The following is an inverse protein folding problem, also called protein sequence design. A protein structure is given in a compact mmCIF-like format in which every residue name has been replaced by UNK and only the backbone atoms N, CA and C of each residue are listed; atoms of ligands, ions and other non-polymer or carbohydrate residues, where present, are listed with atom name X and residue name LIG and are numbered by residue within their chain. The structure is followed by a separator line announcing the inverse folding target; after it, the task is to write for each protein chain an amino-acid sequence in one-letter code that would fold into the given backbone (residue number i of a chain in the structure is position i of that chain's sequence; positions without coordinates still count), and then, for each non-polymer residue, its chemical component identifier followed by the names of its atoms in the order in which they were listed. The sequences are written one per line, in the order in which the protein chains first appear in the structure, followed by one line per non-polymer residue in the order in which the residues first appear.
data_IF_089347621908
#
_entry.id   IF_089347621908
#
_cell.length_a   1.000
_cell.length_b   1.000
_cell.length_c   1.000
_cell.angle_alpha   90.00
_cell.angle_beta   90.00
_cell.angle_gamma   90.00
#
_symmetry.space_group_name_H-M   'P 1'
#
loop_
_entity.id
_entity.type
_entity.pdbx_description
1 polymer ?
#
# COMPACT_ATOMS: atom_id res chain seq x y z
N UNK A 1 -11.47 -48.90 -9.83
CA UNK A 1 -11.40 -49.09 -8.21
C UNK A 1 -10.04 -48.03 -8.11
N UNK A 2 -10.17 -46.98 -7.61
CA UNK A 2 -9.11 -46.21 -6.88
C UNK A 2 -9.04 -47.32 -5.44
N UNK A 3 -8.00 -47.36 -5.15
CA UNK A 3 -7.65 -47.79 -3.75
C UNK A 3 -7.14 -47.11 -3.03
N UNK A 4 -8.07 -46.69 -2.11
CA UNK A 4 -8.25 -45.60 -1.35
C UNK A 4 -6.79 -45.70 -0.31
N UNK A 5 -5.81 -46.12 -0.16
CA UNK A 5 -5.22 -46.12 1.27
C UNK A 5 -3.57 -45.28 0.45
N UNK A 6 -3.40 -44.28 1.24
CA UNK A 6 -2.27 -43.51 1.26
C UNK A 6 -2.77 -41.86 1.02
N UNK A 7 -3.71 -41.21 1.55
CA UNK A 7 -3.86 -39.92 2.52
C UNK A 7 -2.83 -39.98 3.22
N UNK A 8 -1.59 -39.52 2.40
CA UNK A 8 -0.67 -38.98 3.75
C UNK A 8 -0.85 -37.64 3.35
N UNK A 9 -1.93 -37.22 4.57
CA UNK A 9 -2.22 -35.11 5.13
C UNK A 9 -0.28 -34.94 4.74
N UNK A 10 -0.40 -33.39 4.19
CA UNK A 10 0.84 -32.70 4.10
C UNK A 10 1.32 -32.54 5.57
N UNK A 11 2.09 -33.41 5.82
CA UNK A 11 3.02 -32.43 6.81
C UNK A 11 3.82 -31.32 6.02
N UNK A 12 3.92 -30.42 7.05
CA UNK A 12 4.54 -29.23 6.85
C UNK A 12 5.63 -29.26 5.86
N UNK A 13 6.39 -30.42 6.34
CA UNK A 13 7.96 -30.58 5.88
C UNK A 13 8.58 -31.51 4.35
N UNK A 14 7.00 -32.22 3.22
CA UNK A 14 7.47 -32.52 2.53
C UNK A 14 7.01 -31.73 1.17
N UNK A 15 8.06 -31.86 0.54
CA UNK A 15 7.68 -31.32 -1.01
C UNK A 15 7.83 -32.51 -1.82
N UNK A 16 6.07 -32.87 -2.11
CA UNK A 16 6.18 -34.17 -2.57
C UNK A 16 5.03 -33.70 -4.38
N UNK A 17 5.55 -34.21 -5.30
CA UNK A 17 4.87 -33.96 -6.61
C UNK A 17 3.77 -35.10 -6.90
N UNK A 18 2.22 -34.58 -6.68
CA UNK A 18 1.34 -35.66 -6.81
C UNK A 18 1.31 -35.50 -8.47
N UNK A 19 1.25 -36.71 -9.05
CA UNK A 19 0.74 -37.18 -10.43
C UNK A 19 -0.25 -37.60 -10.54
N UNK A 20 -0.87 -37.21 -11.00
CA UNK A 20 -2.57 -37.97 -11.12
C UNK A 20 -2.87 -38.45 -12.92
N UNK A 21 -3.04 -39.67 -12.74
CA UNK A 21 -2.47 -39.95 -14.39
C UNK A 21 -4.40 -40.61 -14.62
N UNK A 22 -4.70 -40.17 -15.03
CA UNK A 22 -6.55 -40.51 -15.31
C UNK A 22 -5.99 -41.29 -16.81
N UNK A 23 -7.07 -42.42 -17.04
CA UNK A 23 -7.60 -43.32 -17.85
C UNK A 23 -8.72 -43.34 -18.69
N UNK A 24 -9.36 -42.97 -17.57
CA UNK A 24 -10.85 -42.73 -18.78
C UNK A 24 -11.82 -41.59 -17.57
N UNK A 25 -12.74 -40.83 -18.36
CA UNK A 25 -13.38 -40.14 -17.52
C UNK A 25 -13.05 -38.44 -17.06
N UNK A 26 -14.00 -37.93 -16.86
CA UNK A 26 -14.07 -36.27 -16.48
C UNK A 26 -13.08 -36.31 -14.80
N UNK A 27 -12.09 -36.13 -14.62
CA UNK A 27 -11.65 -36.05 -13.24
C UNK A 27 -12.31 -34.93 -12.10
N UNK A 28 -12.32 -35.43 -11.07
CA UNK A 28 -13.09 -34.70 -10.29
C UNK A 28 -12.21 -34.58 -9.11
N UNK A 29 -11.71 -33.56 -8.80
CA UNK A 29 -10.82 -32.89 -7.90
C UNK A 29 -11.26 -32.21 -6.22
N UNK A 30 -11.41 -33.45 -5.37
CA UNK A 30 -11.92 -32.90 -4.12
C UNK A 30 -10.40 -32.01 -3.16
N UNK A 31 -10.42 -30.74 -2.91
CA UNK A 31 -9.39 -30.46 -2.07
C UNK A 31 -9.80 -30.05 -0.90
N UNK A 32 -9.47 -30.29 0.46
CA UNK A 32 -9.90 -29.90 1.43
C UNK A 32 -8.82 -28.95 2.15
N UNK A 33 -9.35 -27.52 2.28
CA UNK A 33 -8.08 -26.91 3.09
C UNK A 33 -8.71 -26.39 4.51
N UNK A 34 -7.81 -26.49 5.65
CA UNK A 34 -7.74 -26.12 6.44
C UNK A 34 -6.99 -24.80 6.90
N UNK A 35 -7.87 -23.90 7.19
CA UNK A 35 -7.72 -22.42 7.78
C UNK A 35 -7.79 -22.25 9.01
N UNK A 36 -6.41 -22.23 9.66
CA UNK A 36 -6.26 -22.22 10.52
C UNK A 36 -5.19 -20.26 11.19
N UNK A 37 -6.30 -19.74 11.63
CA UNK A 37 -6.34 -17.94 11.58
C UNK A 37 -5.02 -18.07 13.03
N UNK A 38 -4.26 -17.51 12.38
CA UNK A 38 -3.29 -16.90 13.79
C UNK A 38 -2.93 -15.45 14.27
N UNK A 39 -3.70 -14.94 15.46
CA UNK A 39 -3.22 -13.74 16.15
C UNK A 39 -1.70 -13.27 16.71
N UNK A 40 -1.61 -12.27 16.41
CA UNK A 40 0.14 -11.76 16.69
C UNK A 40 -0.12 -10.40 17.70
N UNK A 41 0.46 -10.15 18.04
CA UNK A 41 0.90 -8.43 18.32
C UNK A 41 1.72 -8.14 17.47
N UNK A 42 1.41 -6.90 17.44
CA UNK A 42 2.01 -6.04 16.37
C UNK A 42 1.65 -4.65 16.78
N UNK A 43 2.96 -3.89 16.18
CA UNK A 43 2.68 -2.37 17.47
C UNK A 43 3.20 -0.98 16.08
N UNK A 44 1.99 -0.39 15.97
CA UNK A 44 2.68 1.09 15.05
C UNK A 44 3.64 1.76 16.06
N UNK A 45 4.56 2.01 15.91
CA UNK A 45 5.58 3.09 16.50
C UNK A 45 5.12 4.50 16.67
N UNK A 46 5.17 5.55 17.16
CA UNK A 46 4.27 6.53 16.66
C UNK A 46 4.97 7.51 17.68
N UNK A 47 5.88 8.72 16.80
CA UNK A 47 6.40 10.01 17.44
C UNK A 47 5.96 11.10 16.77
N UNK A 48 5.30 12.01 18.00
CA UNK A 48 4.52 13.16 17.67
C UNK A 48 5.35 14.89 17.93
N UNK A 49 5.33 15.21 16.98
CA UNK A 49 6.49 16.98 17.56
C UNK A 49 5.19 17.99 17.24
N UNK A 50 4.63 18.33 18.78
CA UNK A 50 3.51 19.17 18.53
C UNK A 50 4.16 20.78 17.51
N UNK A 51 2.62 21.06 17.18
CA UNK A 51 3.35 22.41 16.30
C UNK A 51 3.16 23.45 17.52
N UNK A 52 3.90 24.64 16.87
CA UNK A 52 4.07 26.01 17.41
C UNK A 52 2.90 27.17 17.62
N UNK A 53 2.29 26.81 16.21
CA UNK A 53 1.31 28.04 15.69
C UNK A 53 -0.16 27.45 16.67
N UNK A 54 -0.52 28.77 17.12
CA UNK A 54 -1.70 28.48 18.13
C UNK A 54 -3.13 27.89 17.59
N UNK A 55 -2.96 28.12 15.90
CA UNK A 55 -4.30 27.20 15.31
C UNK A 55 -3.95 26.16 14.73
N UNK A 56 -2.60 26.46 13.67
CA UNK A 56 -2.02 25.22 13.02
C UNK A 56 -1.54 24.39 13.99
N UNK A 57 -1.41 24.24 14.86
CA UNK A 57 -0.67 22.77 16.17
C UNK A 57 -1.93 22.17 15.93
N UNK A 58 -3.22 22.48 15.97
CA UNK A 58 -4.42 21.52 15.60
C UNK A 58 -4.58 20.68 14.68
N UNK A 59 -3.81 21.07 13.86
CA UNK A 59 -3.69 20.09 12.39
C UNK A 59 -2.33 18.97 12.24
N UNK A 60 -2.34 17.78 11.84
CA UNK A 60 -0.87 17.69 11.79
C UNK A 60 -0.84 17.04 10.40
N UNK A 61 0.63 17.13 9.86
CA UNK A 61 1.00 16.39 8.84
C UNK A 61 1.87 14.86 9.14
N UNK A 62 1.27 13.90 8.56
CA UNK A 62 1.81 12.40 9.02
C UNK A 62 2.84 12.05 7.96
N UNK A 63 3.74 11.14 8.05
CA UNK A 63 4.66 11.10 7.59
C UNK A 63 5.25 9.46 7.74
N UNK A 64 5.14 8.51 7.07
CA UNK A 64 5.23 7.35 7.48
C UNK A 64 5.82 6.41 6.65
N UNK A 65 6.33 5.45 6.88
CA UNK A 65 6.69 3.90 6.12
C UNK A 65 6.38 2.81 7.13
N UNK A 66 6.50 1.71 6.52
CA UNK A 66 6.20 0.85 7.42
C UNK A 66 7.85 0.08 7.68
N UNK A 67 7.49 -0.85 8.78
CA UNK A 67 8.85 -0.92 9.46
C UNK A 67 9.39 -2.76 9.68
N UNK A 68 7.69 -3.85 9.13
CA UNK A 68 7.98 -5.06 8.87
C UNK A 68 8.61 -5.26 7.87
N UNK A 69 8.83 -6.27 8.13
CA UNK A 69 9.15 -7.25 6.59
C UNK A 69 9.27 -9.13 6.53
N UNK A 70 9.61 -9.61 5.94
CA UNK A 70 8.80 -11.13 5.37
C UNK A 70 9.73 -11.95 6.49
N UNK A 71 10.76 -11.51 7.38
CA UNK A 71 11.60 -12.48 8.56
C UNK A 71 12.59 -13.24 8.10
N UNK A 72 12.08 -14.88 7.65
CA UNK A 72 12.47 -16.16 7.35
C UNK A 72 11.81 -16.02 6.15
N UNK A 73 11.13 -15.72 5.13
CA UNK A 73 10.71 -15.59 3.91
C UNK A 73 8.82 -16.11 4.00
N UNK A 74 8.44 -17.05 2.93
CA UNK A 74 6.91 -17.35 3.17
C UNK A 74 5.78 -16.56 2.06
N UNK A 75 4.79 -16.46 2.57
CA UNK A 75 4.15 -15.69 2.17
C UNK A 75 4.79 -14.28 2.21
N UNK A 76 4.25 -14.01 0.12
CA UNK A 76 5.53 -12.63 -0.28
C UNK A 76 6.61 -13.09 -0.65
N UNK A 77 7.58 -13.77 -0.46
CA UNK A 77 8.91 -14.02 -0.63
C UNK A 77 8.88 -14.15 -2.03
N UNK A 78 10.08 -13.59 -2.87
CA UNK A 78 10.09 -13.87 -4.03
C UNK A 78 11.60 -15.01 -4.54
N UNK A 79 11.87 -15.61 -2.79
CA UNK A 79 12.90 -16.72 -2.88
C UNK A 79 12.39 -17.61 -2.58
N UNK A 80 11.09 -18.66 -3.12
CA UNK A 80 10.43 -19.24 -2.80
C UNK A 80 10.41 -20.39 -1.62
N UNK A 81 12.00 -20.93 -1.79
CA UNK A 81 12.40 -22.16 -1.25
C UNK A 81 13.41 -21.46 -0.03
N UNK A 82 13.86 -20.07 0.11
CA UNK A 82 14.31 -19.96 0.83
C UNK A 82 14.09 -19.76 2.23
N UNK A 83 14.56 -19.80 3.21
CA UNK A 83 14.52 -19.89 4.67
C UNK A 83 15.52 -19.30 5.74
N UNK A 84 16.46 -17.92 4.86
CA UNK A 84 16.83 -17.20 5.00
C UNK A 84 16.51 -16.07 5.65
N UNK A 85 17.16 -15.16 6.25
CA UNK A 85 16.42 -14.00 6.89
C UNK A 85 16.48 -12.98 5.79
N UNK A 86 15.22 -12.25 5.44
CA UNK A 86 15.11 -11.09 4.37
C UNK A 86 15.04 -9.95 5.31
N UNK A 87 16.21 -9.70 4.80
CA UNK A 87 17.05 -8.03 5.84
C UNK A 87 15.94 -6.86 5.53
N UNK A 88 15.09 -6.70 4.14
CA UNK A 88 14.13 -5.47 3.72
C UNK A 88 15.05 -4.13 3.93
N UNK A 89 16.64 -4.31 3.73
CA UNK A 89 17.05 -3.21 3.56
C UNK A 89 16.60 -1.82 2.82
N UNK A 90 16.13 -2.26 1.70
CA UNK A 90 15.43 -0.89 1.02
C UNK A 90 13.90 -0.81 1.26
N UNK A 91 13.49 -2.36 0.78
CA UNK A 91 12.09 -2.98 1.65
C UNK A 91 12.16 -3.53 2.72
N UNK A 92 11.89 -2.56 4.27
CA UNK A 92 11.65 -1.14 4.04
C UNK A 92 12.29 -0.42 4.76
N UNK A 93 13.45 -0.42 5.35
CA UNK A 93 14.33 0.01 6.53
C UNK A 93 14.66 1.18 5.78
N UNK A 94 14.93 1.25 3.91
CA UNK A 94 15.04 2.52 3.90
C UNK A 94 13.93 3.73 3.95
N UNK A 95 12.84 3.78 4.02
CA UNK A 95 11.81 4.44 4.47
C UNK A 95 11.93 4.63 5.67
N UNK A 96 12.13 3.69 6.86
CA UNK A 96 12.42 4.07 8.22
C UNK A 96 13.21 4.61 8.79
N UNK A 97 14.71 4.76 7.79
CA UNK A 97 15.53 5.22 8.36
C UNK A 97 15.28 6.61 7.87
N UNK A 98 14.64 6.77 6.79
CA UNK A 98 14.36 8.30 5.93
C UNK A 98 13.77 9.56 6.76
N UNK A 99 12.14 8.00 7.62
CA UNK A 99 11.65 9.30 8.44
C UNK A 99 12.13 9.60 9.79
N UNK A 100 13.22 8.52 10.50
CA UNK A 100 13.66 9.13 11.42
C UNK A 100 14.64 9.84 11.02
N UNK A 101 15.51 10.40 10.14
CA UNK A 101 16.00 11.36 9.72
C UNK A 101 15.36 12.62 9.32
N UNK A 102 14.27 12.53 9.19
CA UNK A 102 13.27 14.07 8.63
C UNK A 102 12.82 14.27 10.02
N UNK A 103 12.31 13.13 11.08
CA UNK A 103 12.08 13.49 12.83
C UNK A 103 13.18 14.25 13.44
N UNK A 104 14.70 13.98 12.80
CA UNK A 104 15.54 14.62 13.41
C UNK A 104 16.04 16.09 13.17
N UNK A 105 15.74 16.15 11.79
CA UNK A 105 15.33 17.60 11.41
C UNK A 105 14.78 18.20 12.18
N UNK A 106 13.45 18.01 12.04
CA UNK A 106 12.39 19.12 12.55
C UNK A 106 12.47 19.22 14.03
N UNK A 107 12.58 17.88 14.59
CA UNK A 107 12.83 18.23 16.23
C UNK A 107 14.34 19.32 16.65
N UNK A 108 15.09 19.24 15.48
CA UNK A 108 16.38 20.07 15.76
C UNK A 108 16.14 21.57 16.03
N UNK A 109 15.10 21.96 14.81
CA UNK A 109 14.62 23.10 14.38
C UNK A 109 13.49 23.92 15.54
N UNK A 110 12.55 22.78 15.80
CA UNK A 110 11.50 23.42 16.77
C UNK A 110 10.54 24.43 15.93
N UNK A 111 10.23 24.55 14.51
CA UNK A 111 9.48 25.66 13.88
C UNK A 111 8.60 25.42 13.27
N UNK A 112 8.10 24.08 13.07
CA UNK A 112 7.10 23.98 12.71
C UNK A 112 5.45 24.35 13.31
N UNK A 113 4.94 24.79 11.80
CA UNK A 113 3.64 25.39 12.50
C UNK A 113 2.32 24.16 12.67
N UNK A 114 2.36 23.41 12.30
CA UNK A 114 1.77 22.00 12.35
C UNK A 114 2.36 21.36 13.13
N UNK A 115 1.36 20.46 14.17
CA UNK A 115 1.90 19.04 14.48
C UNK A 115 2.60 18.52 13.34
N UNK A 116 3.34 17.21 13.46
CA UNK A 116 4.02 16.48 12.79
C UNK A 116 4.14 15.02 13.48
N UNK A 117 3.18 13.97 12.54
CA UNK A 117 2.87 12.84 13.42
C UNK A 117 4.03 11.73 12.24
N UNK A 118 5.20 11.02 12.93
CA UNK A 118 5.92 10.43 12.54
C UNK A 118 5.62 8.75 12.75
N UNK A 119 5.17 8.11 11.98
CA UNK A 119 4.84 6.46 12.00
C UNK A 119 5.23 5.62 11.51
N UNK A 120 5.87 5.13 12.29
CA UNK A 120 6.92 3.32 11.62
C UNK A 120 5.38 2.78 11.82
N UNK A 121 4.83 1.92 10.49
CA UNK A 121 3.96 1.02 10.71
C UNK A 121 4.23 -0.38 10.31
N UNK A 122 3.55 -1.07 11.27
CA UNK A 122 3.85 -3.32 11.48
C UNK A 122 2.22 -3.50 10.49
N UNK A 123 2.70 -4.97 9.97
CA UNK A 123 1.74 -5.87 9.36
C UNK A 123 1.45 -5.21 7.90
N UNK A 124 2.16 -4.20 7.38
CA UNK A 124 1.91 -3.54 5.61
C UNK A 124 2.17 -4.63 5.02
N UNK A 125 2.98 -5.74 5.30
CA UNK A 125 3.68 -7.04 4.35
C UNK A 125 1.94 -7.83 4.57
N UNK A 126 1.28 -8.13 5.19
CA UNK A 126 0.48 -8.69 5.72
C UNK A 126 -0.86 -8.15 5.14
N UNK A 127 -1.18 -7.05 4.47
CA UNK A 127 -1.88 -5.97 4.17
C UNK A 127 -2.66 -4.63 4.85
N UNK A 128 -1.49 -3.91 4.88
CA UNK A 128 -1.79 -2.33 5.17
C UNK A 128 -1.86 -2.65 6.50
N UNK A 129 -2.19 -3.39 7.95
CA UNK A 129 -2.88 -3.80 8.66
C UNK A 129 -2.49 -2.70 9.60
N UNK A 130 -1.14 -2.12 9.67
CA UNK A 130 -0.54 -1.13 10.74
C UNK A 130 -1.72 0.35 10.57
N UNK A 131 -1.16 0.51 9.42
CA UNK A 131 -1.45 2.04 8.44
C UNK A 131 -3.43 1.89 8.60
N UNK A 132 -3.61 0.76 8.43
CA UNK A 132 -5.55 0.67 8.31
C UNK A 132 -5.84 0.88 10.13
N UNK A 133 -4.93 0.38 11.01
CA UNK A 133 -5.24 0.11 12.30
C UNK A 133 -5.25 1.75 12.86
N UNK A 134 -4.26 2.33 12.15
CA UNK A 134 -4.49 3.96 12.75
C UNK A 134 -5.41 4.93 12.17
N UNK A 135 -5.76 4.58 10.91
CA UNK A 135 -6.47 5.92 10.27
C UNK A 135 -8.19 5.38 11.12
N UNK A 136 -8.18 4.68 11.48
CA UNK A 136 -9.55 3.78 11.96
C UNK A 136 -9.48 4.42 14.14
N UNK A 137 -8.08 3.88 14.38
CA UNK A 137 -7.61 4.39 15.66
C UNK A 137 -6.75 5.53 15.93
N UNK A 138 -7.04 6.63 15.63
CA UNK A 138 -5.71 7.83 15.49
C UNK A 138 -5.65 8.14 16.65
N UNK A 139 -4.08 7.96 17.20
CA UNK A 139 -3.99 9.22 18.38
C UNK A 139 -4.05 10.55 18.32
N UNK A 140 -4.69 11.12 17.22
CA UNK A 140 -4.44 12.25 16.74
C UNK A 140 -5.66 12.54 15.80
N UNK A 141 -6.47 13.64 15.66
CA UNK A 141 -8.10 12.91 15.05
C UNK A 141 -8.08 13.33 13.43
N UNK A 142 -8.08 12.05 12.74
CA UNK A 142 -8.02 11.89 11.43
C UNK A 142 -8.44 13.04 10.85
N UNK A 143 -9.58 13.67 11.02
CA UNK A 143 -10.24 14.42 10.59
C UNK A 143 -8.97 15.76 10.57
N UNK A 144 -8.27 16.16 11.37
CA UNK A 144 -7.32 17.17 11.33
C UNK A 144 -6.08 16.76 10.59
N UNK A 145 -5.79 15.88 10.11
CA UNK A 145 -4.65 15.13 9.15
C UNK A 145 -4.87 15.75 8.05
N UNK A 146 -4.35 16.82 7.51
CA UNK A 146 -3.97 17.51 6.32
C UNK A 146 -3.10 16.90 4.82
N UNK A 147 -1.98 16.12 5.09
CA UNK A 147 -1.41 15.56 4.64
C UNK A 147 -0.93 14.27 4.85
N UNK A 148 -0.54 13.31 4.14
CA UNK A 148 0.11 12.02 4.64
C UNK A 148 1.60 11.97 3.46
N UNK A 149 2.60 11.82 4.36
CA UNK A 149 3.95 11.24 3.30
C UNK A 149 4.03 10.17 3.59
N UNK A 150 4.03 9.19 2.46
CA UNK A 150 4.86 7.92 2.39
C UNK A 150 5.64 7.31 1.61
N UNK A 151 6.80 6.44 2.62
CA UNK A 151 8.46 6.43 1.89
C UNK A 151 8.38 5.09 1.85
N UNK A 152 8.65 4.44 1.01
CA UNK A 152 8.67 2.93 1.02
C UNK A 152 9.34 2.45 -0.06
N UNK A 153 10.88 1.67 -0.38
CA UNK A 153 11.48 1.55 -0.80
C UNK A 153 12.42 2.43 -1.49
N UNK A 154 12.92 3.65 -0.89
CA UNK A 154 13.39 4.89 -0.92
C UNK A 154 14.71 5.25 -1.41
N UNK A 155 15.76 3.76 -0.76
CA UNK A 155 16.82 3.51 -1.18
C UNK A 155 18.03 2.93 -1.98
N UNK A 156 16.98 2.41 -3.42
CA UNK A 156 17.37 2.19 -4.28
C UNK A 156 17.33 3.17 -5.63
N UNK A 157 17.60 4.52 -5.48
CA UNK A 157 17.65 5.81 -6.60
C UNK A 157 18.37 5.90 -7.56
N UNK A 158 18.43 5.41 -8.79
CA UNK A 158 19.29 5.25 -10.09
C UNK A 158 18.67 6.41 -10.90
N UNK A 159 19.82 6.81 -11.85
CA UNK A 159 19.66 7.89 -12.88
C UNK A 159 18.44 9.17 -12.23
N UNK A 160 18.85 9.08 -10.90
CA UNK A 160 18.04 10.23 -10.17
C UNK A 160 16.45 9.96 -10.30
N UNK A 161 15.92 9.30 -10.43
CA UNK A 161 14.36 8.80 -11.34
C UNK A 161 14.20 9.03 -10.09
N UNK A 162 13.14 9.28 -9.63
CA UNK A 162 11.89 9.51 -8.21
C UNK A 162 10.71 9.01 -8.61
N UNK A 163 9.89 8.46 -8.36
CA UNK A 163 8.35 7.76 -8.61
C UNK A 163 7.99 8.51 -7.08
N UNK A 164 6.73 9.44 -7.81
CA UNK A 164 5.40 9.72 -6.71
C UNK A 164 4.45 9.54 -7.16
N UNK A 165 3.60 8.86 -6.16
CA UNK A 165 2.05 8.32 -6.59
C UNK A 165 1.30 9.48 -5.00
N UNK A 166 0.17 9.39 -5.54
CA UNK A 166 -1.11 9.89 -5.15
C UNK A 166 -0.95 11.75 -5.26
N UNK A 167 -0.29 11.55 -6.69
CA UNK A 167 -0.37 13.64 -6.60
C UNK A 167 -1.51 14.28 -7.45
N UNK A 168 -2.52 13.08 -7.74
CA UNK A 168 -3.83 13.63 -7.91
C UNK A 168 -5.09 13.67 -6.81
N UNK A 169 -4.38 13.71 -5.62
CA UNK A 169 -5.23 13.70 -4.50
C UNK A 169 -5.68 15.12 -3.91
N UNK A 170 -4.49 16.21 -4.13
CA UNK A 170 -4.24 17.23 -4.19
C UNK A 170 -4.31 17.98 -5.41
N UNK A 171 -5.15 19.39 -5.63
CA UNK A 171 -4.65 20.06 -6.78
C UNK A 171 -3.18 21.06 -6.83
N UNK A 172 -2.64 20.92 -6.01
CA UNK A 172 -1.21 21.89 -5.38
C UNK A 172 -0.20 20.98 -5.10
N UNK A 173 -0.49 19.53 -5.38
CA UNK A 173 0.75 18.70 -5.42
C UNK A 173 1.91 18.79 -6.87
N UNK A 174 1.01 18.68 -8.10
CA UNK A 174 1.92 18.95 -9.26
C UNK A 174 2.98 20.04 -9.10
N UNK A 175 2.26 21.21 -8.64
CA UNK A 175 3.08 22.22 -8.36
C UNK A 175 3.79 22.33 -7.34
N UNK A 176 3.13 22.24 -6.17
CA UNK A 176 4.72 21.96 -5.34
C UNK A 176 5.56 21.30 -5.63
N UNK A 177 5.42 20.10 -6.31
CA UNK A 177 6.64 18.64 -6.54
C UNK A 177 7.22 19.40 -7.31
N UNK A 178 6.99 19.83 -8.59
CA UNK A 178 7.71 20.63 -9.54
C UNK A 178 8.67 21.73 -9.15
N UNK A 179 7.97 22.92 -8.20
CA UNK A 179 8.96 23.62 -7.47
C UNK A 179 9.97 23.52 -6.34
N UNK A 180 9.30 22.18 -5.81
CA UNK A 180 10.68 21.46 -4.92
C UNK A 180 11.58 21.12 -5.75
N UNK A 181 11.21 21.05 -7.04
CA UNK A 181 12.79 20.05 -7.61
C UNK A 181 13.49 20.75 -8.37
N UNK A 182 12.92 21.96 -8.63
CA UNK A 182 13.47 23.23 -8.91
C UNK A 182 14.54 24.56 -7.88
N UNK A 183 14.37 23.90 -6.51
CA UNK A 183 14.77 24.87 -5.56
C UNK A 183 16.12 23.65 -5.04
N UNK A 184 17.38 24.21 -5.70
CA UNK A 184 18.57 23.23 -4.58
C UNK A 184 18.08 23.59 -3.26
N UNK A 185 17.57 22.48 -2.58
CA UNK A 185 16.98 22.31 -1.02
C UNK A 185 17.93 23.31 -0.15
N UNK A 186 17.30 24.10 0.96
CA UNK A 186 18.05 24.90 1.91
C UNK A 186 18.27 23.21 2.51
N UNK A 187 20.09 23.83 2.83
CA UNK A 187 20.79 22.43 3.13
C UNK A 187 20.71 22.44 4.67
N UNK A 188 19.95 21.51 5.76
CA UNK A 188 20.14 21.46 7.29
C UNK A 188 20.96 21.28 7.28
N UNK A 189 22.42 21.90 7.83
CA UNK A 189 23.82 21.63 8.48
C UNK A 189 24.21 20.31 7.33
N UNK A 190 24.85 20.50 6.82
CA UNK A 190 25.94 19.27 6.10
C UNK A 190 24.75 18.65 4.88
N UNK A 191 23.86 18.78 4.61
CA UNK A 191 23.45 17.47 3.93
C UNK A 191 23.41 18.89 2.01
N UNK A 192 24.64 19.06 1.45
CA UNK A 192 24.59 19.26 -0.03
C UNK A 192 23.44 19.46 -0.68
N UNK A 193 22.89 20.58 -1.42
CA UNK A 193 21.99 20.41 -2.69
C UNK A 193 22.25 19.18 -3.72
N UNK A 194 21.34 18.02 -3.88
CA UNK A 194 21.48 17.47 -4.65
C UNK A 194 21.08 17.60 -6.14
N UNK A 195 21.12 16.97 -7.24
CA UNK A 195 20.43 17.27 -8.69
C UNK A 195 19.39 17.27 -8.32
N UNK A 196 18.66 17.93 -9.32
CA UNK A 196 17.07 17.82 -9.51
C UNK A 196 16.74 15.90 -9.76
N UNK A 197 15.80 15.61 -9.46
CA UNK A 197 15.20 14.28 -10.13
C UNK A 197 14.29 14.50 -11.07
N UNK A 198 14.59 13.27 -11.85
CA UNK A 198 13.91 12.39 -12.66
C UNK A 198 12.90 12.36 -12.42
N UNK A 199 11.21 13.46 -11.80
CA UNK A 199 10.21 13.03 -11.63
C UNK A 199 9.59 11.60 -12.51
N UNK A 200 9.08 11.19 -11.64
CA UNK A 200 7.78 9.77 -12.23
C UNK A 200 6.64 10.36 -11.56
N UNK A 201 5.55 11.38 -12.15
CA UNK A 201 4.24 11.47 -11.47
C UNK A 201 3.42 10.30 -11.78
N UNK A 202 2.65 10.15 -10.55
CA UNK A 202 1.32 9.01 -10.76
C UNK A 202 0.36 9.69 -10.11
N UNK A 203 -0.84 9.77 -10.91
CA UNK A 203 -2.25 10.81 -9.95
C UNK A 203 -2.65 9.73 -9.25
N UNK A 204 -2.45 8.70 -9.09
CA UNK A 204 -3.65 7.26 -8.33
C UNK A 204 -3.23 7.18 -6.97
N UNK A 205 -4.47 7.75 -5.70
CA UNK A 205 -4.15 7.72 -4.56
C UNK A 205 -3.86 6.59 -4.01
N UNK A 206 -4.44 5.04 -4.48
CA UNK A 206 -4.64 3.82 -3.99
C UNK A 206 -2.99 3.50 -4.64
N UNK A 207 -2.52 2.56 -4.22
CA UNK A 207 -1.04 1.48 -4.12
C UNK A 207 -0.56 0.62 -3.04
N UNK A 208 0.32 -0.19 -3.89
CA UNK A 208 0.67 -1.24 -2.43
C UNK A 208 1.29 -0.52 -1.57
N UNK A 209 1.12 0.25 -0.98
CA UNK A 209 1.49 0.57 0.42
C UNK A 209 0.65 1.50 1.41
N UNK A 210 1.00 2.07 3.07
CA UNK A 210 0.53 2.32 3.60
C UNK A 210 -0.27 3.76 3.63
N UNK A 211 0.33 4.70 2.60
CA UNK A 211 -0.77 5.94 1.93
C UNK A 211 -2.07 5.82 1.73
N UNK A 212 -2.45 4.46 1.37
CA UNK A 212 -3.39 3.56 0.39
C UNK A 212 -4.93 4.12 2.00
N UNK A 213 -4.42 3.52 3.18
CA UNK A 213 -5.19 3.63 4.49
C UNK A 213 -5.40 4.98 4.30
N UNK A 214 -5.01 5.98 4.17
CA UNK A 214 -5.27 7.63 4.39
C UNK A 214 -6.14 8.00 3.44
N UNK A 215 -5.64 7.74 2.03
CA UNK A 215 -6.56 7.96 0.91
C UNK A 215 -7.69 7.43 1.18
N UNK A 216 -8.09 6.54 1.89
CA UNK A 216 -9.29 5.92 1.84
C UNK A 216 -10.29 6.96 3.10
N UNK A 217 -9.16 7.69 3.99
CA UNK A 217 -10.11 8.34 4.86
C UNK A 217 -10.59 10.09 3.92
N UNK A 218 -9.43 10.35 2.58
CA UNK A 218 -9.94 11.21 2.17
C UNK A 218 -8.94 12.76 2.26
N UNK A 219 -7.95 11.91 2.71
CA UNK A 219 -6.20 12.70 3.31
C UNK A 219 -5.61 12.76 1.85
N UNK A 220 -5.41 13.93 1.70
CA UNK A 220 -3.89 14.39 0.36
C UNK A 220 -3.03 13.65 1.07
N UNK A 221 -2.74 12.60 0.03
CA UNK A 221 -1.40 11.80 0.18
C UNK A 221 -0.35 11.59 -0.91
N UNK A 222 0.98 11.39 -0.52
CA UNK A 222 2.31 11.49 -1.60
C UNK A 222 2.93 9.95 -1.31
N UNK A 223 3.16 9.00 -2.08
CA UNK A 223 3.94 7.93 -2.08
C UNK A 223 5.50 7.94 -2.90
N UNK A 224 6.34 7.91 -2.47
CA UNK A 224 7.47 7.83 -2.69
C UNK A 224 8.58 6.86 -3.45
N UNK A 225 8.69 6.46 -3.97
CA UNK A 225 9.64 5.15 -4.77
C UNK A 225 10.53 5.24 -5.09
N UNK A 226 11.64 4.11 -5.38
CA UNK A 226 12.36 4.58 -6.18
C UNK A 226 12.60 2.91 -7.09
N UNK A 227 11.28 2.44 -7.45
CA UNK A 227 10.81 1.35 -8.23
C UNK A 227 11.77 0.28 -7.58
N UNK A 228 11.01 -1.30 -8.12
CA UNK A 228 11.60 -2.71 -7.95
C UNK A 228 13.02 -2.78 -8.87
N UNK A 229 13.39 -4.07 -7.73
CA UNK A 229 14.83 -4.07 -8.29
C UNK A 229 14.76 -5.68 -8.09
N UNK A 230 15.83 -6.40 -8.13
CA UNK A 230 16.23 -7.56 -8.42
C UNK A 230 16.16 -8.81 -7.33
N UNK A 231 16.34 -8.02 -6.27
CA UNK A 231 16.41 -7.96 -4.85
C UNK A 231 15.12 -7.80 -3.81
N UNK A 232 14.33 -7.63 -4.68
CA UNK A 232 12.80 -7.16 -3.54
C UNK A 232 12.24 -8.22 -3.61
N UNK A 233 11.88 -8.57 -2.06
CA UNK A 233 10.91 -9.60 -1.34
C UNK A 233 12.31 -10.80 -1.39
N UNK A 234 13.54 -10.77 -1.31
CA UNK A 234 14.77 -11.94 -0.94
C UNK A 234 15.70 -11.60 0.24
N UNK A 235 16.59 -12.51 0.35
CA UNK A 235 17.09 -12.20 1.48
C UNK A 235 18.21 -11.60 0.96
N UNK A 236 18.73 -11.20 0.01
CA UNK A 236 19.85 -10.51 -1.02
C UNK A 236 19.29 -8.93 -0.39
N UNK A 237 17.96 -8.75 -0.14
CA UNK A 237 18.07 -7.15 0.23
C UNK A 237 18.63 -6.83 1.37
N UNK A 238 20.15 -6.79 0.91
CA UNK A 238 20.59 -6.12 2.27
C UNK A 238 21.32 -4.61 2.12
N UNK A 239 22.43 -3.70 3.69
CA UNK A 239 22.14 -3.18 3.43
C UNK A 239 23.79 -2.22 2.41
N UNK A 240 24.54 -3.06 2.23
CA UNK A 240 25.51 -3.18 1.42
C UNK A 240 25.08 -2.37 -0.31
N UNK A 241 23.55 -3.20 -0.95
CA UNK A 241 23.31 -2.56 -1.83
C UNK A 241 22.13 -0.68 -1.51
N UNK A 242 22.06 -0.45 -0.83
CA UNK A 242 21.57 1.04 -0.62
C UNK A 242 22.20 1.89 -1.41
N UNK A 243 21.69 2.90 -2.06
CA UNK A 243 22.57 4.10 -2.48
C UNK A 243 21.88 5.22 -1.28
N UNK A 244 22.94 5.28 -0.13
CA UNK A 244 22.92 6.25 0.78
C UNK A 244 22.92 7.72 0.07
N UNK A 245 23.81 8.11 -0.97
CA UNK A 245 23.56 9.42 -1.33
C UNK A 245 22.42 10.11 -1.54
N UNK A 246 21.76 8.93 -2.50
CA UNK A 246 20.34 8.76 -3.07
C UNK A 246 19.41 9.31 -1.68
N UNK A 247 18.78 8.24 -1.02
CA UNK A 247 18.47 8.13 0.50
C UNK A 247 18.21 9.44 0.74
N UNK A 248 19.91 10.05 1.01
CA UNK A 248 19.96 11.72 1.56
C UNK A 248 18.97 12.13 1.01
N UNK A 249 19.37 12.22 -0.18
CA UNK A 249 18.45 13.36 -1.43
C UNK A 249 17.21 13.03 -1.47
N UNK A 250 16.70 12.20 -1.41
CA UNK A 250 15.26 11.89 -0.75
C UNK A 250 14.69 12.21 0.23
N UNK A 251 15.57 12.39 1.54
CA UNK A 251 14.99 12.22 2.57
C UNK A 251 15.28 13.76 3.07
N UNK A 252 16.15 14.68 1.87
CA UNK A 252 15.95 16.55 1.80
C UNK A 252 14.66 17.33 1.38
N UNK A 253 14.54 15.87 0.39
CA UNK A 253 12.98 16.84 -0.54
C UNK A 253 12.28 16.20 0.31
N UNK A 254 12.17 15.17 0.98
CA UNK A 254 10.40 14.78 1.93
C UNK A 254 10.54 16.03 2.38
N UNK A 255 12.02 16.34 3.54
CA UNK A 255 11.96 17.53 4.74
C UNK A 255 11.24 19.07 3.88
N UNK A 256 11.46 19.22 2.76
CA UNK A 256 11.74 20.37 1.60
C UNK A 256 9.80 19.77 1.72
N UNK A 257 9.54 19.23 1.15
CA UNK A 257 7.53 19.20 1.17
C UNK A 257 6.89 19.06 2.13
N UNK A 258 7.25 18.95 3.65
CA UNK A 258 6.66 18.92 4.65
C UNK A 258 6.72 20.10 5.32
N UNK A 259 7.90 20.86 5.00
CA UNK A 259 7.89 22.69 5.12
C UNK A 259 7.43 22.75 4.27
N UNK A 260 6.91 23.22 2.97
CA UNK A 260 6.30 23.57 2.39
C UNK A 260 4.68 23.34 2.59
N UNK A 261 4.22 22.65 2.83
CA UNK A 261 2.93 22.28 3.78
C UNK A 261 2.88 22.95 4.95
N UNK A 262 3.89 22.91 5.89
CA UNK A 262 4.00 23.57 6.91
C UNK A 262 3.76 24.77 7.13
N UNK A 263 5.00 25.42 6.16
CA UNK A 263 4.67 27.03 6.17
C UNK A 263 3.25 27.53 5.51
N UNK A 264 2.52 26.86 4.74
CA UNK A 264 1.49 27.57 4.18
C UNK A 264 0.28 27.08 4.73
N UNK A 265 -1.00 28.63 5.32
CA UNK A 265 -1.53 28.31 6.33
C UNK A 265 -2.64 27.97 5.75
N UNK A 266 -3.25 27.48 4.29
CA UNK A 266 -3.57 26.94 3.48
C UNK A 266 -3.22 25.46 3.59
N UNK A 267 -4.64 24.37 3.98
CA UNK A 267 -4.34 22.88 3.76
C UNK A 267 -4.62 22.78 2.31
N UNK A 268 -3.58 21.51 1.63
CA UNK A 268 -3.85 21.07 0.62
C UNK A 268 -4.99 20.68 -0.18
N UNK A 269 -5.69 20.88 -1.03
CA UNK A 269 -6.59 21.01 -1.79
C UNK A 269 -7.17 19.75 -2.26
N UNK A 270 -7.66 18.90 -1.48
CA UNK A 270 -8.45 17.67 -1.51
C UNK A 270 -9.17 17.13 -3.26
N UNK A 271 -8.55 16.35 -3.72
CA UNK A 271 -9.15 15.82 -4.95
C UNK A 271 -9.20 14.42 -5.04
N UNK A 272 -10.40 13.96 -5.62
CA UNK A 272 -10.48 12.67 -6.07
C UNK A 272 -9.20 12.28 -7.07
N UNK A 273 -8.51 11.49 -6.88
CA UNK A 273 -7.23 11.06 -7.64
C UNK A 273 -8.51 10.73 -9.38
N UNK A 274 -7.66 10.69 -10.38
CA UNK A 274 -7.69 9.91 -11.57
C UNK A 274 -7.19 8.56 -11.40
N UNK A 275 -7.77 7.81 -11.38
CA UNK A 275 -7.05 6.34 -11.45
C UNK A 275 -6.10 5.87 -12.48
N UNK A 276 -4.62 6.40 -12.27
CA UNK A 276 -3.79 5.77 -13.55
C UNK A 276 -3.95 4.29 -13.45
N UNK A 277 -4.34 3.94 -14.01
CA UNK A 277 -4.63 2.32 -13.88
C UNK A 277 -2.71 1.50 -14.62
N UNK A 278 -2.40 1.75 -13.52
CA UNK A 278 -1.05 1.35 -13.23
C UNK A 278 -0.49 1.33 -12.33
N UNK A 279 -0.23 0.30 -11.04
CA UNK A 279 0.35 -0.26 -10.67
C UNK A 279 0.24 -2.09 -10.31
N UNK A 280 1.89 -2.43 -10.33
CA UNK A 280 1.66 -3.86 -10.47
C UNK A 280 0.91 -4.84 -9.39
N UNK A 281 -0.17 -5.33 -9.65
CA UNK A 281 0.36 -6.60 -8.78
C UNK A 281 -0.19 -7.82 -9.88
N UNK A 282 0.26 -8.21 -10.05
CA UNK A 282 0.56 -9.55 -10.46
C UNK A 282 -0.91 -10.48 -10.44
N UNK A 283 -1.25 -10.42 -11.83
CA UNK A 283 -1.93 -11.79 -12.65
C UNK A 283 -3.03 -11.54 -12.52
N UNK A 284 -4.10 -11.03 -12.74
CA UNK A 284 -5.62 -10.57 -13.31
C UNK A 284 -6.03 -9.69 -14.38
N UNK A 285 -6.66 -10.45 -15.42
CA UNK A 285 -7.28 -10.52 -16.94
C UNK A 285 -7.97 -8.92 -16.41
N UNK A 286 -8.64 -9.14 -15.64
CA UNK A 286 -10.19 -7.60 -15.50
C UNK A 286 -9.74 -7.20 -14.19
N UNK A 287 -10.32 -5.72 -14.24
CA UNK A 287 -10.44 -4.93 -12.81
C UNK A 287 -12.03 -4.46 -12.67
N UNK A 288 -11.93 -4.67 -11.35
CA UNK A 288 -13.42 -4.04 -11.25
C UNK A 288 -13.09 -2.39 -10.34
N UNK A 289 -12.00 -2.02 -9.97
CA UNK A 289 -11.82 -1.02 -9.57
C UNK A 289 -12.24 -0.73 -8.27
N UNK A 290 -12.33 -2.08 -7.27
CA UNK A 290 -13.14 -1.80 -5.89
C UNK A 290 -11.42 -1.40 -5.23
N UNK A 291 -11.83 -0.94 -4.24
CA UNK A 291 -10.20 -1.17 -3.26
C UNK A 291 -10.48 -1.77 -1.99
N UNK A 292 -9.78 -2.77 -1.58
CA UNK A 292 -10.03 -3.69 -0.63
C UNK A 292 -9.47 -3.10 0.71
N UNK A 293 -10.11 -3.23 1.49
CA UNK A 293 -9.53 -3.47 2.74
C UNK A 293 -8.82 -4.55 3.07
N UNK A 294 -7.79 -4.50 3.31
CA UNK A 294 -6.55 -5.95 3.77
C UNK A 294 -6.89 -6.15 5.23
N UNK A 295 -7.63 -5.39 6.05
CA UNK A 295 -7.67 -6.21 7.75
C UNK A 295 -8.81 -6.59 8.14
N UNK A 296 -9.74 -6.14 7.29
CA UNK A 296 -11.30 -6.64 7.89
C UNK A 296 -11.16 -7.78 6.46
N UNK A 297 -10.43 -8.96 7.26
CA UNK A 297 -11.24 -10.55 6.48
C UNK A 297 -12.17 -11.48 6.93
N UNK A 298 -13.29 -10.84 7.32
CA UNK A 298 -14.30 -11.77 7.77
C UNK A 298 -15.43 -11.37 7.58
N UNK A 299 -16.15 -12.74 7.17
CA UNK A 299 -17.44 -12.52 6.92
C UNK A 299 -17.18 -11.40 5.54
N UNK A 300 -16.86 -11.12 4.58
CA UNK A 300 -16.77 -10.87 3.65
C UNK A 300 -15.59 -9.96 3.32
N UNK A 301 -15.34 -9.26 1.92
CA UNK A 301 -14.32 -8.11 2.01
C UNK A 301 -15.18 -6.82 2.05
N UNK A 302 -14.77 -6.22 2.83
CA UNK A 302 -14.84 -4.71 3.25
C UNK A 302 -14.02 -4.31 2.20
N UNK A 303 -14.92 -2.29 1.65
CA UNK A 303 -13.84 -1.74 1.07
C UNK A 303 -13.55 -0.59 1.37
N UNK A 304 -12.42 -0.06 1.36
CA UNK A 304 -11.97 0.87 1.86
C UNK A 304 -12.61 2.00 0.85
N UNK A 305 -12.58 2.07 -0.42
CA UNK A 305 -12.96 2.39 -1.66
C UNK A 305 -13.41 2.40 -2.58
N UNK A 306 -14.05 2.95 -3.70
CA UNK A 306 -13.96 2.28 -4.84
C UNK A 306 -13.67 3.74 -5.72
N UNK A 307 -13.29 3.15 -6.71
CA UNK A 307 -11.99 4.46 -8.10
C UNK A 307 -13.26 5.06 -8.88
N UNK A 308 -12.99 6.06 -9.17
CA UNK A 308 -14.32 6.76 -9.72
C UNK A 308 -13.53 6.06 -11.27
N UNK A 309 -15.27 6.25 -12.10
CA UNK A 309 -15.33 5.79 -13.25
C UNK A 309 -15.14 4.29 -13.94
N UNK A 310 -14.84 3.52 -12.49
CA UNK A 310 -14.42 1.56 -12.36
C UNK A 310 -15.79 1.31 -12.73
N UNK A 311 -15.36 -0.51 -13.12
CA UNK A 311 -17.01 -0.89 -13.30
C UNK A 311 -17.64 -0.69 -11.86
N UNK A 312 -16.79 -0.78 -10.62
CA UNK A 312 -17.76 -1.04 -9.27
C UNK A 312 -18.45 0.08 -9.01
N UNK A 313 -17.90 1.82 -9.55
CA UNK A 313 -18.35 2.57 -9.21
C UNK A 313 -19.80 2.77 -10.05
N UNK A 314 -19.59 2.24 -11.54
CA UNK A 314 -20.32 2.23 -12.26
C UNK A 314 -22.29 1.24 -12.20
N UNK A 315 -21.73 0.34 -10.91
CA UNK A 315 -22.16 -0.86 -10.82
C UNK A 315 -23.25 0.14 -9.21
N UNK A 316 -22.44 0.87 -8.80
CA UNK A 316 -23.39 1.62 -7.67
C UNK A 316 -22.88 1.07 -6.49
N UNK A 317 -21.23 0.51 -6.63
CA UNK A 317 -20.72 -0.44 -5.32
C UNK A 317 -20.05 1.21 -4.74
N UNK A 318 -20.03 1.79 -3.64
CA UNK A 318 -19.31 1.89 -2.96
C UNK A 318 -18.44 2.25 -1.23
N UNK A 319 -17.43 2.73 -1.33
CA UNK A 319 -16.56 2.50 0.21
C UNK A 319 -17.54 1.97 1.54
N UNK A 320 -17.30 1.20 1.98
CA UNK A 320 -17.83 0.60 3.24
C UNK A 320 -18.91 -0.67 3.36
N UNK A 321 -19.08 -0.46 1.89
CA UNK A 321 -19.33 -2.01 1.27
C UNK A 321 -18.86 -3.15 1.68
N UNK A 322 -19.45 -4.15 2.20
CA UNK A 322 -18.09 -5.20 1.95
C UNK A 322 -19.28 -6.09 1.20
N UNK A 323 -18.44 -6.45 0.42
CA UNK A 323 -18.89 -7.63 -0.96
C UNK A 323 -18.67 -9.32 -0.26
N UNK A 324 -19.97 -9.87 -0.15
CA UNK A 324 -20.37 -11.32 0.30
C UNK A 324 -20.41 -12.29 -0.69
N UNK A 325 -20.77 -11.72 -1.81
CA UNK A 325 -20.62 -13.02 -2.98
C UNK A 325 -20.23 -12.51 -4.40
N UNK A 326 -20.16 -12.57 -5.34
CA UNK A 326 -19.20 -12.05 -6.94
C UNK A 326 -19.57 -13.00 -7.86
N UNK A 327 -19.98 -13.28 -8.98
CA UNK A 327 -20.21 -13.99 -9.88
C UNK A 327 -20.49 -15.32 -9.25
N UNK A 328 -21.51 -15.64 -8.48
CA UNK A 328 -22.32 -16.50 -8.04
C UNK A 328 -21.29 -17.52 -7.09
N UNK A 329 -19.98 -16.86 -6.55
CA UNK A 329 -19.33 -17.45 -5.64
C UNK A 329 -18.91 -16.32 -4.22
N UNK A 330 -18.75 -17.11 -3.37
CA UNK A 330 -18.96 -16.59 -1.80
C UNK A 330 -17.52 -15.74 -1.61
N UNK A 331 -17.55 -14.54 -1.13
CA UNK A 331 -16.27 -14.02 -0.86
C UNK A 331 -16.45 -13.73 0.54
N UNK A 332 -15.57 -14.64 1.21
CA UNK A 332 -15.31 -14.42 2.43
C UNK A 332 -14.26 -13.62 3.18
N UNK A 333 -13.28 -13.39 2.30
CA UNK A 333 -12.21 -13.06 2.42
C UNK A 333 -11.54 -12.22 1.16
N UNK A 334 -10.15 -11.44 1.22
CA UNK A 334 -9.76 -10.62 -0.01
C UNK A 334 -8.84 -11.65 -0.96
N UNK A 335 -9.04 -12.70 -0.51
CA UNK A 335 -7.94 -13.77 -1.37
C UNK A 335 -9.35 -14.61 -2.32
N UNK A 336 -10.72 -15.09 -1.32
CA UNK A 336 -12.01 -15.53 -2.32
C UNK A 336 -12.09 -14.40 -3.53
N UNK A 337 -12.17 -13.13 -3.36
CA UNK A 337 -12.44 -11.94 -4.48
C UNK A 337 -11.84 -12.22 -5.35
N UNK A 338 -9.60 -12.32 -4.95
CA UNK A 338 -9.25 -11.44 -6.22
C UNK A 338 -8.92 -13.09 -6.62
N UNK A 339 -9.30 -14.78 -6.12
CA UNK A 339 -9.73 -15.69 -7.02
C UNK A 339 -10.50 -16.02 -7.92
N UNK A 340 -12.02 -15.22 -7.85
CA UNK A 340 -12.94 -14.86 -8.32
C UNK A 340 -12.27 -13.98 -9.44
N UNK A 341 -11.65 -13.05 -9.10
CA UNK A 341 -11.12 -11.91 -10.34
C UNK A 341 -10.55 -12.86 -11.20
N UNK A 342 -9.52 -13.55 -11.10
CA UNK A 342 -9.29 -14.96 -12.15
C UNK A 342 -9.96 -15.16 -12.94
N UNK A 343 -11.10 -15.97 -12.74
CA UNK A 343 -12.18 -16.28 -13.63
C UNK A 343 -12.67 -15.70 -14.18
N UNK A 344 -12.88 -13.68 -14.29
CA UNK A 344 -14.04 -13.06 -14.55
C UNK A 344 -13.09 -12.93 -15.59
N UNK A 345 -13.90 -12.49 -16.48
CA UNK A 345 -13.74 -11.73 -18.10
C UNK A 345 -14.45 -10.36 -18.63
N UNK A 346 -13.34 -9.63 -19.18
CA UNK A 346 -13.76 -8.07 -19.19
C UNK A 346 -14.94 -8.39 -20.21
N UNK A 347 -16.59 -7.53 -20.20
CA UNK A 347 -17.13 -7.14 -20.70
C UNK A 347 -18.08 -8.18 -20.54
N UNK A 348 -17.77 -8.99 -19.78
CA UNK A 348 -19.21 -9.92 -19.27
C UNK A 348 -19.49 -9.20 -18.31
N UNK A 349 -21.12 -9.36 -17.74
CA UNK A 349 -22.02 -8.86 -16.53
C UNK A 349 -21.95 -10.11 -15.51
N UNK A 350 -21.72 -9.77 -14.56
CA UNK A 350 -21.69 -10.39 -12.96
C UNK A 350 -22.45 -9.91 -12.51
N UNK A 351 -23.19 -10.81 -11.14
CA UNK A 351 -23.68 -10.59 -10.34
C UNK A 351 -22.76 -10.14 -8.94
N UNK A 352 -23.07 -9.24 -8.28
CA UNK A 352 -22.22 -8.65 -7.13
C UNK A 352 -23.27 -8.08 -5.53
N UNK A 353 -23.10 -8.81 -4.70
CA UNK A 353 -23.76 -8.90 -3.77
C UNK A 353 -22.74 -8.24 -2.49
N UNK A 354 -23.57 -6.92 -1.83
CA UNK A 354 -22.62 -6.01 -0.94
C UNK A 354 -23.86 -5.77 0.15
N UNK A 355 -22.86 -5.90 1.32
CA UNK A 355 -23.85 -5.61 2.64
C UNK A 355 -23.47 -3.85 2.71
N UNK A 356 -24.43 -3.35 2.74
CA UNK A 356 -24.32 -1.86 2.52
C UNK A 356 -24.95 -1.37 4.11
N UNK A 357 -24.08 -1.09 4.99
CA UNK A 357 -24.47 -0.49 6.47
C UNK A 357 -25.31 -2.54 7.02
N UNK A 358 -26.67 -1.89 7.09
CA UNK A 358 -27.40 -3.43 7.63
C UNK A 358 -28.26 -4.35 6.66
N UNK A 359 -28.07 -3.78 5.05
CA UNK A 359 -28.91 -3.80 3.90
C UNK A 359 -28.46 -5.13 3.57
N UNK A 360 -28.76 -5.89 2.60
CA UNK A 360 -27.87 -6.68 1.11
C UNK A 360 -28.16 -6.05 0.09
N UNK A 361 -27.69 -5.54 -0.47
CA UNK A 361 -27.71 -4.75 -1.84
C UNK A 361 -27.29 -5.89 -3.31
N UNK A 362 -27.53 -6.71 -4.05
CA UNK A 362 -27.66 -7.03 -5.15
C UNK A 362 -27.41 -6.40 -6.09
N UNK A 363 -26.10 -6.20 -7.29
CA UNK A 363 -25.72 -5.27 -7.87
C UNK A 363 -25.10 -6.00 -9.48
N UNK A 364 -25.19 -5.26 -10.33
CA UNK A 364 -24.61 -6.09 -11.73
C UNK A 364 -23.52 -5.35 -11.89
N UNK A 365 -22.13 -6.19 -12.62
CA UNK A 365 -20.77 -5.63 -12.37
C UNK A 365 -20.08 -5.98 -13.70
N UNK A 366 -19.58 -5.16 -14.63
CA UNK A 366 -19.08 -5.65 -16.09
C UNK A 366 -17.74 -5.07 -15.55
N UNK A 367 -16.83 -6.25 -15.47
CA UNK A 367 -15.26 -6.02 -15.24
C UNK A 367 -14.43 -5.38 -16.91
N UNK A 368 -13.54 -4.75 -16.40
CA UNK A 368 -13.00 -3.88 -17.40
C UNK A 368 -11.91 -4.73 -17.82
N UNK A 369 -11.04 -5.11 -18.65
CA UNK A 369 -9.54 -5.45 -19.00
C UNK A 369 -8.61 -4.98 -18.19
N UNK A 370 -7.98 -5.67 -17.12
CA UNK A 370 -6.48 -4.78 -17.11
C UNK A 370 -5.86 -4.73 -18.24
N UNK A 371 -5.31 -3.33 -17.74
CA UNK A 371 -3.74 -3.02 -18.69
C UNK A 371 -3.09 -3.79 -18.91
N UNK A 372 -2.35 -4.32 -19.95
CA UNK A 372 -1.62 -5.41 -20.32
C UNK A 372 -0.27 -4.51 -19.96
N UNK A 373 0.50 -5.37 -19.60
CA UNK A 373 1.77 -4.69 -19.59
C UNK A 373 2.77 -4.44 -20.79
N UNK A 374 3.02 -3.56 -21.07
CA UNK A 374 3.90 -3.95 -22.76
C UNK A 374 5.33 -5.24 -22.58
#
# INVERSE_FOLDING_TARGET
LVMMEEFVAMRKDMTGKVTVTLRDAVPTLDLRVNLVKKQTGAHNVIGILEGTDPVLKNEAIAIGAHYDHLGRGGRGSLDVNSKEIHHGADDNASGTSAILEVARQFAREKKNKRTIIFIAFSGEEEGLLGSNFYVNNPVFPIENTVAMINLDMVGRLKDNKLTIGGVGTAKDWNETLKRRNEVMFDTVDGYGAGPKFNLQLNEDGFGPSDHSSFYGKKIPVLFLFTGTHENYHKPSDTADKVNYSGLTQITNFVGGIVKTIDQNPLQPTYTVAKSSGTMGRTGFSVTLGTVPNYADSTDGLLLDGVRDNSPAAKAGIKAGDKIVKLAGKEVRNVSDYTFILGEMKAGQEYEVLVIRGTERVLLKIVPAAAAKRP
#
